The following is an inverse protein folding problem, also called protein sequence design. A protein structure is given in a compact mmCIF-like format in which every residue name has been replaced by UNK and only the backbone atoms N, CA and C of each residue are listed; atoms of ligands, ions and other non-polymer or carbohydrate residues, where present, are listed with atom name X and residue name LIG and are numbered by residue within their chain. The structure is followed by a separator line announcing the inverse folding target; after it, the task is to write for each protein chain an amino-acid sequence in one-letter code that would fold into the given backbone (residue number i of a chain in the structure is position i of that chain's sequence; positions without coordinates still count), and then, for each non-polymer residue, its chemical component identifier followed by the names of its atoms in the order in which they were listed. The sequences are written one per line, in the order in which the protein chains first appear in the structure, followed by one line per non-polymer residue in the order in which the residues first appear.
data_IF_090558930726
#
_entry.id   IF_090558930726
#
_cell.length_a   1.000
_cell.length_b   1.000
_cell.length_c   1.000
_cell.angle_alpha   90.00
_cell.angle_beta   90.00
_cell.angle_gamma   90.00
#
_symmetry.space_group_name_H-M   'P 1'
#
loop_
_entity.id
_entity.type
_entity.pdbx_description
1 polymer ?
#
# COMPACT_ATOMS: atom_id res chain seq x y z
N UNK A 1 14.56 -8.79 -21.93
CA UNK A 1 16.06 -8.62 -22.30
C UNK A 1 16.72 -10.31 -22.01
N UNK A 2 17.20 -10.82 -22.96
CA UNK A 2 18.17 -12.23 -22.80
C UNK A 2 18.24 -12.80 -21.33
N UNK A 3 18.37 -13.54 -20.50
CA UNK A 3 18.83 -13.89 -19.08
C UNK A 3 20.51 -14.63 -19.82
N UNK A 4 21.13 -14.49 -19.16
CA UNK A 4 22.56 -15.20 -19.29
C UNK A 4 23.06 -16.59 -18.54
N UNK A 5 22.98 -17.42 -19.46
CA UNK A 5 22.98 -18.94 -18.72
C UNK A 5 23.80 -19.10 -17.45
N UNK A 6 23.81 -19.61 -16.42
CA UNK A 6 24.37 -19.99 -15.17
C UNK A 6 25.91 -20.32 -15.90
N UNK A 7 26.72 -20.36 -14.64
CA UNK A 7 28.13 -20.64 -14.78
C UNK A 7 27.74 -22.00 -14.75
N UNK A 8 28.94 -23.14 -15.62
CA UNK A 8 28.78 -24.37 -15.24
C UNK A 8 29.60 -24.93 -13.80
N UNK A 9 30.86 -23.80 -13.56
CA UNK A 9 31.73 -23.81 -12.08
C UNK A 9 32.52 -22.81 -12.29
N UNK A 10 32.54 -22.07 -10.75
CA UNK A 10 32.89 -21.01 -10.39
C UNK A 10 34.18 -21.35 -10.14
N UNK A 11 34.98 -20.00 -9.88
CA UNK A 11 36.45 -20.19 -9.39
C UNK A 11 36.78 -20.88 -7.77
N UNK A 12 37.70 -21.76 -7.40
CA UNK A 12 37.93 -22.20 -6.08
C UNK A 12 37.81 -21.41 -5.18
N UNK A 13 38.28 -20.09 -5.24
CA UNK A 13 37.84 -18.86 -4.53
C UNK A 13 36.42 -18.58 -4.23
N UNK A 14 35.55 -18.29 -4.96
CA UNK A 14 34.23 -18.16 -4.55
C UNK A 14 33.61 -19.01 -4.27
N UNK A 15 33.85 -20.66 -5.08
CA UNK A 15 33.11 -21.44 -4.08
C UNK A 15 33.29 -21.64 -2.87
N UNK A 16 34.56 -21.25 -2.63
CA UNK A 16 34.77 -21.56 -0.88
C UNK A 16 34.38 -20.06 -0.13
N UNK A 17 34.29 -19.04 -1.06
CA UNK A 17 33.34 -18.10 -0.20
C UNK A 17 31.62 -18.45 -0.04
N UNK A 18 30.90 -18.73 -0.85
CA UNK A 18 29.60 -19.61 -1.38
C UNK A 18 29.77 -20.32 0.36
N UNK A 19 30.33 -21.27 0.23
CA UNK A 19 30.09 -22.37 1.07
C UNK A 19 30.42 -21.71 2.47
N UNK A 20 31.60 -20.71 2.64
CA UNK A 20 32.10 -19.84 4.28
C UNK A 20 30.64 -19.08 4.14
N UNK A 21 30.49 -17.90 3.41
CA UNK A 21 29.94 -16.97 3.79
C UNK A 21 27.94 -17.43 3.63
N UNK A 22 27.50 -17.95 2.33
CA UNK A 22 26.40 -18.37 1.84
C UNK A 22 25.73 -19.49 2.94
N UNK A 23 26.26 -20.81 2.31
CA UNK A 23 25.88 -22.13 2.36
C UNK A 23 25.55 -21.98 3.93
N UNK A 24 26.93 -22.00 4.51
CA UNK A 24 26.57 -22.11 5.95
C UNK A 24 25.72 -21.23 6.92
N UNK A 25 25.45 -20.43 6.08
CA UNK A 25 24.54 -19.38 7.51
C UNK A 25 22.68 -19.64 6.72
N UNK A 26 22.66 -19.87 6.13
CA UNK A 26 21.51 -20.11 4.68
C UNK A 26 20.03 -20.63 5.68
N UNK A 27 20.52 -21.51 6.53
CA UNK A 27 19.33 -22.05 7.59
C UNK A 27 19.27 -21.31 8.56
N UNK A 28 20.32 -20.66 9.60
CA UNK A 28 19.97 -20.06 10.50
C UNK A 28 19.27 -18.40 9.97
N UNK A 29 19.50 -18.19 8.45
CA UNK A 29 18.52 -17.08 7.89
C UNK A 29 17.51 -16.99 7.62
N UNK A 30 17.19 -18.18 6.61
CA UNK A 30 15.40 -19.45 6.44
C UNK A 30 14.91 -19.15 7.75
N UNK A 31 15.11 -19.54 9.36
CA UNK A 31 14.69 -19.86 10.42
C UNK A 31 14.50 -18.42 10.70
N UNK A 32 15.49 -17.26 10.72
CA UNK A 32 15.31 -16.11 11.43
C UNK A 32 14.14 -15.38 10.42
N UNK A 33 13.84 -15.23 8.93
CA UNK A 33 12.99 -15.18 7.87
C UNK A 33 11.86 -15.72 8.35
N UNK A 34 11.83 -16.77 8.88
CA UNK A 34 10.58 -17.49 8.87
C UNK A 34 9.96 -17.04 10.16
N UNK A 35 10.58 -16.83 11.28
CA UNK A 35 10.36 -16.34 12.83
C UNK A 35 10.24 -14.82 12.37
N UNK A 36 10.65 -14.03 11.77
CA UNK A 36 10.12 -12.72 11.61
C UNK A 36 8.83 -12.73 10.87
N UNK A 37 8.59 -13.28 9.66
CA UNK A 37 7.36 -13.02 9.06
C UNK A 37 6.07 -14.42 9.74
N UNK A 38 6.55 -15.34 10.85
CA UNK A 38 5.69 -15.60 11.30
C UNK A 38 4.48 -17.02 10.66
N UNK A 39 5.36 -17.52 9.66
CA UNK A 39 5.11 -18.97 8.66
C UNK A 39 6.51 -19.28 8.22
N UNK A 40 6.46 -20.25 7.65
CA UNK A 40 7.79 -20.91 7.03
C UNK A 40 7.72 -20.37 5.75
N UNK A 41 9.28 -20.03 5.65
CA UNK A 41 10.26 -19.22 4.54
C UNK A 41 11.07 -20.55 4.18
N UNK A 42 11.07 -20.11 2.74
CA UNK A 42 12.49 -21.09 1.91
C UNK A 42 13.48 -19.81 1.20
N UNK A 43 14.76 -20.01 1.04
CA UNK A 43 15.96 -19.90 0.73
C UNK A 43 16.46 -20.56 -0.54
N UNK A 44 15.55 -21.76 -0.70
CA UNK A 44 16.84 -22.23 -1.29
C UNK A 44 16.70 -22.69 -2.99
N UNK A 45 15.92 -21.42 -3.55
CA UNK A 45 15.82 -21.02 -4.73
C UNK A 45 17.13 -19.60 -4.82
N UNK A 46 17.91 -19.37 -4.13
CA UNK A 46 19.11 -18.97 -4.70
C UNK A 46 20.28 -19.70 -5.16
N UNK A 47 20.61 -18.76 -6.37
CA UNK A 47 21.52 -19.80 -7.06
C UNK A 47 22.76 -19.32 -7.13
N UNK A 48 23.88 -19.53 -6.57
CA UNK A 48 25.13 -18.33 -7.19
C UNK A 48 25.43 -18.76 -8.28
N UNK A 49 25.25 -19.93 -8.79
CA UNK A 49 25.77 -20.50 -10.37
C UNK A 49 24.79 -19.50 -11.42
N UNK A 50 23.94 -18.91 -10.99
CA UNK A 50 22.48 -18.54 -12.05
C UNK A 50 22.86 -16.56 -11.58
N UNK A 51 23.93 -16.35 -10.68
CA UNK A 51 23.74 -15.26 -10.32
C UNK A 51 25.49 -14.57 -10.64
N UNK A 52 26.03 -15.38 -10.53
CA UNK A 52 27.95 -14.79 -10.94
C UNK A 52 28.08 -14.43 -12.42
N UNK A 53 27.27 -14.85 -13.66
CA UNK A 53 27.33 -13.90 -15.12
C UNK A 53 27.03 -13.04 -15.02
N UNK A 54 26.47 -12.19 -13.69
CA UNK A 54 25.93 -10.95 -14.02
C UNK A 54 26.87 -9.79 -12.81
N UNK A 55 27.81 -10.83 -12.07
CA UNK A 55 28.70 -10.20 -11.67
C UNK A 55 29.97 -8.91 -12.43
N UNK A 56 29.79 -8.03 -12.28
CA UNK A 56 30.42 -7.27 -12.78
C UNK A 56 31.81 -6.90 -12.10
N UNK A 57 32.70 -6.02 -12.37
CA UNK A 57 33.46 -6.26 -11.62
C UNK A 57 33.26 -5.11 -9.99
N UNK A 58 33.83 -6.38 -8.79
CA UNK A 58 33.46 -5.61 -7.77
C UNK A 58 33.28 -6.64 -6.80
N UNK A 59 32.62 -6.49 -5.87
CA UNK A 59 32.00 -7.56 -4.37
C UNK A 59 31.39 -8.67 -5.25
N UNK A 60 30.61 -8.51 -5.80
CA UNK A 60 29.78 -10.08 -6.24
C UNK A 60 31.17 -10.68 -7.17
N UNK A 61 31.79 -9.99 -7.82
CA UNK A 61 32.75 -10.46 -8.52
C UNK A 61 33.91 -11.32 -7.73
N UNK A 62 33.87 -11.12 -6.41
CA UNK A 62 35.03 -11.25 -5.59
C UNK A 62 34.87 -11.88 -4.23
N UNK A 63 33.34 -12.24 -4.11
CA UNK A 63 32.74 -12.47 -3.05
C UNK A 63 31.24 -12.51 -2.66
N UNK A 64 31.17 -13.35 -3.91
CA UNK A 64 29.55 -13.97 -4.49
C UNK A 64 28.84 -14.23 -2.92
N UNK A 65 29.60 -14.55 -2.19
CA UNK A 65 28.65 -15.54 -1.17
C UNK A 65 28.09 -14.74 -0.10
N UNK A 66 29.20 -13.66 0.10
CA UNK A 66 28.76 -12.73 1.20
C UNK A 66 28.04 -11.55 0.39
N UNK A 67 28.09 -11.57 -0.34
CA UNK A 67 27.09 -11.09 -1.29
C UNK A 67 25.72 -11.16 -1.37
N UNK A 68 25.45 -11.96 -1.51
CA UNK A 68 24.19 -13.36 -1.20
C UNK A 68 23.61 -13.04 0.23
N UNK A 69 24.46 -13.54 1.31
CA UNK A 69 24.46 -13.51 2.15
C UNK A 69 23.99 -11.55 2.86
N UNK A 70 24.24 -11.08 2.78
CA UNK A 70 24.35 -9.81 2.94
C UNK A 70 22.99 -8.90 1.99
N UNK A 71 22.37 -9.28 1.03
CA UNK A 71 21.01 -9.28 0.80
C UNK A 71 20.53 -9.71 1.24
N UNK A 72 19.90 -11.04 1.72
CA UNK A 72 19.31 -11.83 2.65
C UNK A 72 19.30 -10.92 4.02
N UNK A 73 20.35 -10.88 4.73
CA UNK A 73 20.19 -10.28 5.90
C UNK A 73 19.48 -8.69 6.01
N UNK A 74 19.66 -7.69 5.00
CA UNK A 74 19.53 -6.41 4.98
C UNK A 74 17.85 -6.72 4.49
N UNK A 75 17.20 -7.88 4.22
CA UNK A 75 16.39 -8.02 3.69
C UNK A 75 15.26 -8.25 5.02
N UNK A 76 15.71 -9.19 5.87
CA UNK A 76 15.24 -9.71 6.99
C UNK A 76 15.40 -8.28 7.85
N UNK A 77 16.30 -7.43 7.84
CA UNK A 77 16.38 -6.64 8.65
C UNK A 77 15.09 -5.55 8.09
N UNK A 78 14.83 -5.37 7.06
CA UNK A 78 14.10 -4.80 7.15
C UNK A 78 12.35 -5.21 6.99
N UNK A 79 12.44 -6.53 6.78
CA UNK A 79 11.04 -7.04 7.46
C UNK A 79 10.88 -7.25 8.59
N UNK A 80 11.45 -7.24 9.48
CA UNK A 80 11.41 -6.80 11.02
C UNK A 80 11.13 -5.90 11.55
N UNK A 81 11.16 -4.21 10.53
CA UNK A 81 11.09 -3.23 10.55
C UNK A 81 9.34 -3.23 10.36
N UNK A 82 9.27 -3.78 8.93
CA UNK A 82 7.51 -4.32 9.12
C UNK A 82 6.66 -4.90 9.50
N UNK A 83 7.13 -5.81 10.19
CA UNK A 83 6.61 -6.42 11.19
C UNK A 83 6.39 -5.80 11.90
N UNK A 84 7.20 -5.22 12.68
CA UNK A 84 7.30 -3.69 13.94
C UNK A 84 5.91 -2.76 13.42
N UNK A 85 5.78 -2.39 12.51
CA UNK A 85 5.27 -1.22 12.25
C UNK A 85 3.03 -2.13 11.79
N UNK A 86 3.33 -3.00 11.15
CA UNK A 86 1.96 -3.55 10.42
C UNK A 86 1.51 -4.61 11.60
N UNK A 87 2.17 -5.61 12.45
CA UNK A 87 1.44 -6.10 13.04
C UNK A 87 1.28 -7.67 12.89
N UNK A 88 1.01 -8.81 13.01
CA UNK A 88 0.45 -9.75 12.45
C UNK A 88 -0.64 -9.80 11.22
N UNK A 89 -1.16 -8.65 11.46
CA UNK A 89 -1.87 -8.84 9.80
C UNK A 89 -1.24 -8.14 8.84
N UNK A 90 -0.37 -7.47 8.86
CA UNK A 90 0.97 -6.96 7.88
C UNK A 90 1.47 -8.39 7.39
N UNK A 91 1.80 -9.33 8.83
CA UNK A 91 2.66 -10.46 8.49
C UNK A 91 1.18 -11.57 7.66
N UNK A 92 0.76 -11.56 7.79
CA UNK A 92 -0.51 -12.46 7.45
C UNK A 92 -0.70 -12.11 6.24
N UNK A 93 -0.75 -10.57 5.42
CA UNK A 93 -0.98 -9.68 4.42
C UNK A 93 0.18 -10.18 3.82
N UNK A 94 1.44 -9.57 3.83
CA UNK A 94 2.56 -10.64 2.99
C UNK A 94 2.17 -11.77 2.68
N UNK A 95 2.28 -13.12 3.60
CA UNK A 95 2.24 -14.51 3.18
C UNK A 95 1.15 -15.01 2.67
N UNK A 96 0.08 -14.04 2.47
CA UNK A 96 -0.85 -13.95 1.60
C UNK A 96 -0.60 -13.75 0.31
N UNK A 97 0.19 -12.40 -0.22
CA UNK A 97 0.93 -11.74 -1.26
C UNK A 97 2.01 -12.90 -1.60
N UNK A 98 2.48 -13.09 -1.15
CA UNK A 98 3.87 -13.82 -1.44
C UNK A 98 3.19 -15.61 -1.12
N UNK A 99 2.77 -16.33 -1.36
CA UNK A 99 1.59 -17.08 -0.84
C UNK A 99 2.83 -18.57 -1.38
N UNK A 100 4.17 -18.17 -2.09
CA UNK A 100 5.23 -19.31 -2.75
C UNK A 100 6.29 -19.27 -1.14
N UNK A 101 5.74 -18.31 -0.59
CA UNK A 101 6.98 -18.12 0.83
C UNK A 101 8.20 -18.17 0.62
N UNK A 102 8.84 -17.89 -0.57
CA UNK A 102 9.80 -18.01 -1.34
C UNK A 102 10.77 -16.61 -1.28
N UNK A 103 11.89 -16.52 -0.92
CA UNK A 103 12.70 -15.00 -1.19
C UNK A 103 13.88 -15.16 -1.83
N UNK A 104 13.66 -14.90 -2.97
CA UNK A 104 14.56 -14.91 -4.04
C UNK A 104 15.73 -13.61 -4.33
N UNK A 105 16.64 -14.04 -4.64
CA UNK A 105 17.41 -13.19 -5.55
C UNK A 105 17.74 -13.20 -7.41
N UNK A 106 17.29 -12.11 -8.31
CA UNK A 106 17.23 -12.26 -9.54
C UNK A 106 17.66 -10.63 -9.71
N UNK A 107 18.07 -11.02 -11.86
CA UNK A 107 18.01 -9.78 -12.39
C UNK A 107 16.88 -9.37 -12.34
N UNK A 108 16.71 -7.78 -12.58
CA UNK A 108 15.53 -7.13 -12.99
C UNK A 108 15.11 -7.04 -14.46
N UNK A 109 14.77 -7.78 -14.87
CA UNK A 109 14.65 -8.04 -16.14
C UNK A 109 12.90 -7.47 -16.34
N UNK A 110 12.49 -6.81 -16.19
CA UNK A 110 11.36 -6.00 -16.24
C UNK A 110 11.35 -4.94 -17.74
N UNK A 111 10.32 -4.82 -18.26
CA UNK A 111 10.77 -3.49 -19.49
C UNK A 111 11.45 -2.04 -18.54
N UNK A 112 12.66 -1.68 -19.76
CA UNK A 112 13.71 -1.28 -19.07
C UNK A 112 12.71 0.51 -18.25
N UNK A 113 12.13 0.74 -18.39
CA UNK A 113 11.19 2.12 -17.83
C UNK A 113 11.06 1.78 -16.56
N UNK A 114 10.76 0.60 -16.28
CA UNK A 114 10.32 -0.22 -14.98
C UNK A 114 11.26 -0.57 -13.80
N UNK A 115 12.45 -0.77 -14.41
CA UNK A 115 13.66 -1.74 -13.89
C UNK A 115 13.99 -0.63 -12.50
N UNK A 116 14.79 -1.20 -11.50
CA UNK A 116 15.46 -0.46 -10.84
C UNK A 116 16.66 -0.32 -11.20
N UNK A 117 17.13 0.78 -10.68
CA UNK A 117 18.40 1.60 -10.67
C UNK A 117 19.87 0.72 -10.34
N UNK A 118 19.63 0.10 -9.23
CA UNK A 118 20.60 -0.64 -8.99
C UNK A 118 20.13 -1.93 -8.27
N UNK A 119 19.36 -2.07 -7.27
CA UNK A 119 18.83 -2.99 -6.44
C UNK A 119 17.26 -2.11 -5.98
N UNK A 120 16.21 -3.56 -5.67
CA UNK A 120 15.05 -3.22 -4.74
C UNK A 120 14.01 -4.63 -4.92
N UNK A 121 12.96 -4.59 -4.26
CA UNK A 121 12.02 -5.52 -4.45
C UNK A 121 10.83 -5.22 -5.23
N UNK A 122 10.24 -6.50 -5.61
CA UNK A 122 9.34 -7.15 -6.06
C UNK A 122 8.12 -8.27 -5.76
N UNK A 123 6.74 -8.49 -6.36
CA UNK A 123 6.53 -9.65 -6.41
C UNK A 123 6.33 -9.99 -7.15
N UNK A 124 7.20 -11.45 -7.73
CA UNK A 124 6.89 -11.98 -9.27
C UNK A 124 6.08 -13.16 -9.29
N UNK A 125 5.62 -13.77 -10.39
CA UNK A 125 4.56 -14.65 -10.71
C UNK A 125 4.73 -15.95 -9.70
N UNK A 126 4.12 -16.24 -9.32
CA UNK A 126 3.72 -17.21 -8.31
C UNK A 126 4.11 -17.19 -7.07
N UNK A 127 3.55 -15.79 -6.31
CA UNK A 127 3.82 -15.27 -5.54
C UNK A 127 5.30 -15.26 -4.44
N UNK A 128 6.22 -15.08 -5.49
CA UNK A 128 7.29 -15.07 -5.02
C UNK A 128 8.19 -13.57 -4.43
N UNK A 129 8.60 -13.30 -3.41
CA UNK A 129 9.18 -12.42 -3.10
C UNK A 129 10.70 -12.40 -3.79
N UNK A 130 11.16 -11.22 -4.53
CA UNK A 130 11.79 -11.32 -5.11
C UNK A 130 12.83 -9.89 -5.04
N UNK A 131 14.16 -10.37 -4.14
CA UNK A 131 15.21 -8.96 -4.40
C UNK A 131 16.01 -9.12 -5.62
N UNK A 132 15.70 -7.99 -6.38
CA UNK A 132 16.17 -7.62 -7.86
C UNK A 132 17.10 -6.67 -8.00
N UNK A 133 18.15 -6.75 -9.22
CA UNK A 133 19.11 -5.83 -9.06
C UNK A 133 19.39 -6.04 -10.49
N UNK A 134 19.85 -4.66 -10.88
CA UNK A 134 19.83 -4.21 -12.42
C UNK A 134 21.16 -4.54 -12.69
N UNK A 135 21.13 -4.96 -14.07
CA UNK A 135 22.37 -5.84 -14.83
C UNK A 135 23.98 -4.68 -14.66
N UNK A 136 24.79 -5.41 -14.24
CA UNK A 136 26.09 -4.58 -13.88
C UNK A 136 25.91 -4.26 -12.47
N UNK A 137 25.03 -4.22 -11.97
CA UNK A 137 24.82 -3.62 -10.60
C UNK A 137 24.54 -5.23 -9.26
N UNK A 138 25.02 -5.91 -9.62
CA UNK A 138 24.41 -7.50 -8.19
C UNK A 138 25.84 -6.93 -7.42
N UNK A 139 25.60 -6.88 -6.41
CA UNK A 139 26.15 -5.90 -5.13
C UNK A 139 25.91 -5.32 -4.76
N UNK A 140 25.72 -3.95 -5.71
CA UNK A 140 25.66 -2.58 -5.72
C UNK A 140 24.58 -2.73 -4.66
N UNK A 141 24.52 -1.34 -3.20
CA UNK A 141 23.71 -1.17 -2.41
C UNK A 141 22.71 -2.19 -1.85
N UNK A 142 23.50 -3.18 -1.70
CA UNK A 142 22.56 -4.38 -1.16
C UNK A 142 21.34 -4.45 -0.13
N UNK A 143 22.26 -3.54 0.92
CA UNK A 143 21.14 -3.11 1.93
C UNK A 143 20.19 -2.20 2.04
N UNK A 144 19.98 -1.53 0.84
CA UNK A 144 18.39 -0.96 0.46
C UNK A 144 17.79 -1.86 -0.45
N UNK A 145 18.08 -3.09 -0.89
CA UNK A 145 17.05 -3.53 -1.89
C UNK A 145 15.81 -4.19 -1.74
N UNK A 146 15.58 -3.80 -0.01
CA UNK A 146 14.49 -3.90 0.30
C UNK A 146 13.47 -3.13 1.36
N UNK A 147 14.16 -1.55 1.00
CA UNK A 147 13.64 -0.73 1.81
C UNK A 147 12.33 -0.38 2.10
N UNK A 148 11.67 0.59 3.09
CA UNK A 148 9.95 0.32 3.41
C UNK A 148 9.48 0.60 2.10
N UNK A 149 9.68 1.46 1.18
CA UNK A 149 9.15 1.98 0.30
C UNK A 149 8.50 0.91 -0.73
N UNK A 150 9.81 0.60 -1.08
CA UNK A 150 10.00 -0.49 -2.04
C UNK A 150 8.89 -1.42 -2.16
N UNK A 151 9.32 -1.95 -0.67
CA UNK A 151 8.39 -3.55 -0.20
C UNK A 151 7.12 -2.97 -0.02
N UNK A 152 6.48 -1.87 0.60
CA UNK A 152 5.08 -1.40 0.44
C UNK A 152 4.56 -1.16 -0.94
N UNK A 153 5.22 -0.95 -1.61
CA UNK A 153 5.15 -0.36 -3.60
C UNK A 153 4.84 -2.02 -4.11
N UNK A 154 5.96 -2.82 -3.86
CA UNK A 154 6.27 -4.38 -4.65
C UNK A 154 4.49 -5.27 -3.95
N UNK A 155 4.57 -4.97 -2.60
CA UNK A 155 3.43 -5.63 -2.21
C UNK A 155 1.70 -5.13 -2.69
N UNK A 156 1.81 -3.65 -2.72
CA UNK A 156 0.57 -2.93 -3.70
C UNK A 156 0.19 -3.46 -5.15
N UNK A 157 1.43 -3.32 -5.97
CA UNK A 157 1.84 -4.06 -7.10
C UNK A 157 1.52 -5.11 -7.34
N UNK A 158 1.42 -5.89 -6.41
CA UNK A 158 1.31 -7.48 -6.43
C UNK A 158 0.02 -8.37 -7.25
N UNK A 159 -0.21 -8.81 -8.04
CA UNK A 159 -1.47 -9.43 -8.01
C UNK A 159 -2.22 -9.93 -6.59
N UNK A 160 -3.47 -9.67 -6.46
CA UNK A 160 -3.86 -10.23 -4.99
C UNK A 160 -3.89 -12.00 -4.91
N UNK A 161 -3.59 -11.88 -4.17
CA UNK A 161 -3.66 -13.76 -3.38
C UNK A 161 -4.45 -14.63 -4.05
N UNK A 162 -3.82 -15.75 -4.10
CA UNK A 162 -4.93 -16.64 -5.05
C UNK A 162 -6.41 -16.84 -4.33
N UNK A 163 -7.61 -16.76 -4.91
CA UNK A 163 -8.90 -17.18 -4.06
C UNK A 163 -9.35 -15.58 -3.39
N UNK A 164 -8.22 -14.13 -3.30
CA UNK A 164 -8.86 -13.57 -2.52
C UNK A 164 -9.18 -12.49 -3.55
N UNK A 165 -10.37 -11.88 -2.87
CA UNK A 165 -11.42 -10.95 -3.73
C UNK A 165 -11.04 -9.88 -3.13
N UNK A 166 -9.80 -9.37 -2.82
CA UNK A 166 -9.20 -7.77 -2.63
C UNK A 166 -9.25 -7.18 -3.61
N UNK A 167 -9.99 -6.11 -3.50
CA UNK A 167 -10.46 -4.88 -4.82
C UNK A 167 -9.02 -3.69 -4.27
N UNK A 168 -9.04 -3.83 -3.16
CA UNK A 168 -7.62 -2.85 -2.38
C UNK A 168 -6.37 -2.90 -2.37
N UNK A 169 -5.23 -2.42 -2.10
CA UNK A 169 -3.90 -2.65 -1.92
C UNK A 169 -3.92 -2.76 -0.18
N UNK A 170 -3.13 -3.68 -0.36
CA UNK A 170 -2.12 -3.55 1.42
C UNK A 170 -2.16 -2.60 2.06
N UNK A 171 -1.76 -1.24 1.93
CA UNK A 171 -1.58 0.13 2.01
C UNK A 171 -2.98 0.49 2.30
N UNK A 172 -3.98 0.98 1.55
CA UNK A 172 -5.53 1.18 1.45
C UNK A 172 -6.05 0.42 2.79
N UNK A 173 -5.68 -1.18 2.36
CA UNK A 173 -6.45 -1.76 3.83
C UNK A 173 -6.17 -1.49 5.37
N UNK A 174 -4.59 -1.17 5.28
CA UNK A 174 -4.46 -1.53 6.49
C UNK A 174 -4.70 0.51 6.81
N UNK A 175 -4.75 1.08 6.23
CA UNK A 175 -4.90 2.59 6.36
C UNK A 175 -6.60 2.91 6.62
N UNK A 176 -7.44 1.83 5.98
CA UNK A 176 -9.37 1.95 6.66
C UNK A 176 -8.99 1.48 7.74
N UNK A 177 -8.41 0.10 8.27
CA UNK A 177 -8.33 -0.48 9.65
C UNK A 177 -8.23 0.40 10.55
N UNK A 178 -6.85 1.13 10.40
CA UNK A 178 -6.08 1.59 11.73
C UNK A 178 -7.02 3.48 11.57
N UNK A 179 -7.34 4.09 10.91
CA UNK A 179 -7.68 5.28 10.56
C UNK A 179 -8.79 5.70 10.59
N UNK A 180 -9.50 4.95 10.10
CA UNK A 180 -11.29 4.65 9.39
C UNK A 180 -12.33 3.75 10.46
N UNK A 181 -11.60 3.08 10.75
CA UNK A 181 -12.63 2.40 11.20
C UNK A 181 -12.44 1.77 12.82
N UNK A 182 -11.57 2.14 13.74
CA UNK A 182 -11.00 2.05 14.65
C UNK A 182 -11.38 3.80 15.07
N UNK A 183 -11.82 4.85 14.78
CA UNK A 183 -11.75 6.23 14.72
C UNK A 183 -13.50 6.90 14.65
N UNK A 184 -13.85 6.32 13.28
CA UNK A 184 -14.97 6.95 12.73
C UNK A 184 -16.39 7.51 13.57
N UNK A 185 -16.38 6.11 13.86
CA UNK A 185 -17.89 6.28 15.31
C UNK A 185 -17.77 7.27 16.23
N UNK A 186 -16.54 7.71 16.49
CA UNK A 186 -16.99 9.04 17.39
C UNK A 186 -17.27 10.38 16.46
N UNK A 187 -17.37 10.56 15.12
CA UNK A 187 -17.82 11.42 14.55
C UNK A 187 -19.48 10.95 14.10
N UNK A 188 -19.73 9.66 13.81
CA UNK A 188 -21.12 9.11 13.54
C UNK A 188 -21.85 9.70 14.65
N UNK A 189 -21.33 9.45 16.10
CA UNK A 189 -22.31 9.30 17.01
C UNK A 189 -22.05 11.64 17.05
N UNK A 190 -21.34 12.03 16.79
CA UNK A 190 -21.60 13.63 16.98
C UNK A 190 -22.49 14.11 15.84
N UNK A 191 -22.76 13.35 14.88
CA UNK A 191 -23.54 13.92 13.57
C UNK A 191 -25.12 13.57 13.98
N UNK A 192 -25.29 11.88 14.95
CA UNK A 192 -26.31 12.05 15.26
C UNK A 192 -27.08 12.48 16.25
N UNK A 193 -26.21 12.33 16.89
CA UNK A 193 -26.80 13.45 18.60
C UNK A 193 -27.23 15.11 17.78
N UNK A 194 -25.86 15.49 16.63
CA UNK A 194 -26.33 17.12 16.28
C UNK A 194 -27.50 17.00 15.28
N UNK A 195 -28.00 16.02 14.62
CA UNK A 195 -29.18 16.23 13.85
C UNK A 195 -30.45 15.32 14.82
N UNK A 196 -30.35 14.67 16.29
CA UNK A 196 -31.63 13.89 16.73
C UNK A 196 -31.84 13.05 16.23
N UNK A 197 -30.66 12.17 15.00
CA UNK A 197 -30.98 11.11 14.55
C UNK A 197 -30.26 9.82 14.79
N UNK A 198 -30.33 8.88 15.52
CA UNK A 198 -29.50 7.55 16.07
C UNK A 198 -29.13 6.67 14.78
N UNK A 199 -29.72 6.85 13.97
CA UNK A 199 -30.10 5.97 13.01
C UNK A 199 -29.10 6.41 11.60
N UNK A 200 -28.28 7.55 12.02
CA UNK A 200 -27.33 7.61 10.80
C UNK A 200 -26.03 7.25 10.31
N UNK A 201 -25.93 6.94 9.15
CA UNK A 201 -24.88 6.13 8.52
C UNK A 201 -24.20 6.84 8.04
N UNK A 202 -22.79 6.36 8.23
CA UNK A 202 -21.40 6.77 7.04
C UNK A 202 -21.19 5.47 6.38
N UNK A 203 -21.33 6.35 5.13
CA UNK A 203 -21.00 5.61 4.21
C UNK A 203 -19.82 5.69 3.09
N UNK A 204 -18.28 4.98 3.14
CA UNK A 204 -17.10 5.63 2.68
C UNK A 204 -16.89 4.96 1.58
N UNK A 205 -17.88 3.93 0.95
CA UNK A 205 -17.45 3.84 -0.56
C UNK A 205 -16.13 3.47 -0.81
N UNK A 206 -15.10 2.59 0.28
CA UNK A 206 -13.55 2.61 -0.14
C UNK A 206 -13.45 1.82 -1.42
N UNK A 207 -14.23 0.76 -1.79
CA UNK A 207 -13.78 0.07 -2.87
C UNK A 207 -14.11 0.66 -3.76
N UNK A 208 -15.24 1.37 -3.98
CA UNK A 208 -15.84 2.33 -5.79
C UNK A 208 -14.73 3.01 -5.66
N UNK A 209 -14.31 3.90 -4.40
CA UNK A 209 -13.56 5.53 -4.70
C UNK A 209 -11.70 4.84 -5.08
N UNK A 210 -11.35 3.70 -3.95
CA UNK A 210 -10.10 2.76 -4.69
C UNK A 210 -9.92 2.93 -6.31
N UNK A 211 -11.17 2.10 -6.60
CA UNK A 211 -10.70 2.18 -8.03
C UNK A 211 -10.79 3.45 -8.97
N UNK A 212 -11.42 4.01 -8.67
CA UNK A 212 -11.48 5.61 -9.45
C UNK A 212 -10.18 6.05 -9.32
N UNK A 213 -9.63 5.97 -8.20
CA UNK A 213 -8.49 6.98 -7.59
C UNK A 213 -7.54 6.24 -8.44
N UNK A 214 -7.34 5.17 -8.49
CA UNK A 214 -6.27 4.02 -9.16
C UNK A 214 -6.56 4.25 -10.86
N UNK A 215 -7.52 4.28 -11.07
CA UNK A 215 -7.66 4.44 -12.61
C UNK A 215 -7.80 5.84 -13.13
N UNK A 216 -7.43 7.25 -12.32
CA UNK A 216 -7.68 8.06 -12.40
C UNK A 216 -5.44 8.60 -12.32
N UNK A 217 -5.06 7.87 -11.26
CA UNK A 217 -3.74 7.51 -11.19
C UNK A 217 -2.66 6.84 -12.46
N UNK A 218 -3.55 6.15 -13.24
CA UNK A 218 -2.63 5.37 -14.71
C UNK A 218 -2.76 6.69 -15.15
N UNK A 219 -3.63 7.55 -15.67
CA UNK A 219 -3.34 8.44 -16.81
C UNK A 219 -2.56 9.23 -16.69
N UNK A 220 -2.15 8.97 -18.20
CA UNK A 220 -0.69 10.14 -18.54
C UNK A 220 -0.20 11.61 -17.73
N UNK A 221 0.48 12.29 -17.26
CA UNK A 221 0.34 13.80 -16.65
C UNK A 221 -0.71 13.28 -15.31
N UNK A 222 -1.14 12.56 -14.85
CA UNK A 222 -2.04 12.26 -13.64
C UNK A 222 -1.67 13.34 -12.41
N UNK A 223 -2.49 13.82 -11.81
CA UNK A 223 -2.06 14.71 -10.79
C UNK A 223 -2.85 13.85 -9.12
N UNK A 224 -2.98 12.81 -9.10
CA UNK A 224 -3.50 11.95 -8.33
C UNK A 224 -2.02 11.90 -7.36
N UNK A 225 -2.36 12.48 -6.10
CA UNK A 225 -0.89 12.24 -5.13
C UNK A 225 -0.63 10.77 -4.83
N UNK A 226 0.83 11.02 -4.64
CA UNK A 226 1.41 9.21 -4.98
C UNK A 226 1.48 8.63 -3.50
N UNK A 227 0.98 9.12 -2.35
CA UNK A 227 0.67 8.46 -0.74
C UNK A 227 -0.74 8.66 -0.75
N UNK A 228 -1.92 8.56 -1.65
CA UNK A 228 -3.33 8.82 -1.58
C UNK A 228 -3.72 7.01 -1.46
N UNK A 229 -2.69 5.95 -1.55
CA UNK A 229 -3.52 4.79 -0.92
C UNK A 229 -3.17 4.54 0.58
N UNK A 230 -2.02 4.63 1.02
CA UNK A 230 -1.52 4.68 2.57
C UNK A 230 -2.39 6.03 2.99
N UNK A 231 -3.35 6.68 2.78
CA UNK A 231 -3.92 7.37 3.35
C UNK A 231 -5.61 6.99 3.10
N UNK A 232 -5.96 6.11 2.27
CA UNK A 232 -7.03 6.25 2.00
C UNK A 232 -8.05 5.91 3.28
N UNK A 233 -7.94 5.52 4.50
CA UNK A 233 -9.12 5.33 5.61
C UNK A 233 -8.89 7.22 6.32
N UNK A 234 -7.52 7.57 6.36
CA UNK A 234 -7.38 8.48 7.10
C UNK A 234 -7.75 10.14 6.25
N UNK A 235 -7.61 10.26 5.23
CA UNK A 235 -8.49 11.01 4.22
C UNK A 235 -10.18 10.52 4.06
N UNK A 236 -10.81 9.63 3.73
CA UNK A 236 -11.87 9.39 3.87
C UNK A 236 -12.76 10.00 5.37
N UNK A 237 -12.31 9.57 6.36
CA UNK A 237 -12.34 10.19 7.85
C UNK A 237 -12.81 11.63 7.85
N UNK A 238 -11.43 12.33 7.45
CA UNK A 238 -11.62 13.43 7.76
C UNK A 238 -12.30 14.32 6.64
N UNK A 239 -13.16 13.30 6.21
CA UNK A 239 -14.26 14.28 4.64
C UNK A 239 -15.65 14.12 5.73
N UNK A 240 -15.79 13.02 6.47
CA UNK A 240 -16.98 12.86 7.45
C UNK A 240 -16.59 14.08 8.75
N UNK A 241 -15.68 14.13 9.06
CA UNK A 241 -15.47 15.19 10.36
C UNK A 241 -15.06 16.52 9.88
N UNK A 242 -14.97 16.86 8.49
CA UNK A 242 -15.61 17.82 7.75
C UNK A 242 -16.67 18.15 7.88
N UNK A 243 -17.71 17.44 7.46
CA UNK A 243 -18.95 17.58 7.29
C UNK A 243 -19.85 18.19 8.67
N UNK A 244 -18.96 17.53 9.73
CA UNK A 244 -19.50 17.38 11.29
C UNK A 244 -19.25 18.78 11.47
N UNK A 245 -17.83 19.30 11.45
CA UNK A 245 -17.23 20.59 11.89
C UNK A 245 -18.42 21.95 10.94
N UNK A 246 -18.51 21.73 9.69
CA UNK A 246 -19.16 22.42 8.64
C UNK A 246 -20.64 22.72 9.44
N UNK A 247 -21.40 21.46 9.84
CA UNK A 247 -22.59 21.50 10.18
C UNK A 247 -22.83 21.96 12.00
N UNK A 248 -21.77 21.97 12.57
CA UNK A 248 -21.41 22.36 14.00
C UNK A 248 -21.39 23.92 13.64
N UNK A 249 -20.22 24.48 12.65
CA UNK A 249 -20.06 25.86 12.29
C UNK A 249 -21.60 26.49 12.34
N UNK A 250 -22.31 25.72 11.43
CA UNK A 250 -23.68 26.21 10.81
C UNK A 250 -24.88 26.37 11.89
N UNK A 251 -24.63 25.59 13.07
CA UNK A 251 -25.01 25.18 14.04
C UNK A 251 -26.80 24.57 13.87
N UNK A 252 -26.69 23.25 13.42
CA UNK A 252 -27.62 22.05 13.00
C UNK A 252 -28.13 21.52 14.25
N UNK A 253 -26.93 21.73 15.12
CA UNK A 253 -27.17 21.06 16.77
C UNK A 253 -27.98 22.11 17.31
N UNK A 254 -28.10 23.52 17.50
CA UNK A 254 -28.69 24.59 18.20
C UNK A 254 -30.39 24.97 17.36
N UNK A 255 -30.43 24.55 16.24
CA UNK A 255 -31.26 25.25 15.69
C UNK A 255 -32.27 24.42 14.72
N UNK A 256 -33.37 24.34 15.30
CA UNK A 256 -34.58 23.39 14.75
C UNK A 256 -34.77 23.11 13.69
N UNK A 257 -34.74 24.50 12.77
CA UNK A 257 -35.70 24.46 11.40
C UNK A 257 -34.54 23.74 10.79
N UNK A 258 -32.93 24.00 11.00
CA UNK A 258 -31.64 23.61 10.15
C UNK A 258 -31.95 21.67 10.20
N UNK A 259 -32.29 21.64 12.05
CA UNK A 259 -32.47 19.95 11.81
C UNK A 259 -33.33 19.74 11.10
N UNK A 260 -34.73 20.03 11.26
CA UNK A 260 -35.83 19.58 10.50
C UNK A 260 -35.59 19.43 9.32
N UNK A 261 -34.94 20.92 8.52
CA UNK A 261 -35.01 20.84 6.99
C UNK A 261 -33.41 19.57 6.60
N UNK A 262 -32.78 19.70 7.30
CA UNK A 262 -31.56 18.34 6.67
C UNK A 262 -32.57 17.08 6.99
N UNK A 263 -32.89 16.53 8.03
CA UNK A 263 -33.75 15.73 8.19
C UNK A 263 -34.99 14.95 7.13
N UNK A 264 -35.66 16.46 6.88
CA UNK A 264 -36.62 15.53 5.70
C UNK A 264 -35.77 15.68 4.33
N UNK A 265 -35.32 16.52 4.23
CA UNK A 265 -33.75 16.53 2.76
C UNK A 265 -32.75 14.97 2.80
N UNK A 266 -33.14 14.59 3.72
CA UNK A 266 -31.93 13.40 3.95
C UNK A 266 -32.42 12.38 5.00
N UNK A 267 -34.13 11.79 4.53
CA UNK A 267 -34.88 10.89 4.82
C UNK A 267 -34.27 10.15 5.47
N UNK A 268 -33.41 9.10 4.43
CA UNK A 268 -32.75 7.71 4.76
C UNK A 268 -31.32 7.74 5.69
N UNK A 269 -31.04 8.74 6.11
CA UNK A 269 -30.09 9.15 7.05
C UNK A 269 -28.47 8.38 6.73
N UNK A 270 -28.65 8.47 5.47
CA UNK A 270 -26.86 8.04 4.70
C UNK A 270 -26.41 9.22 4.33
N UNK A 271 -24.97 9.18 4.98
CA UNK A 271 -24.10 10.21 4.29
C UNK A 271 -22.98 9.31 3.48
N UNK A 272 -22.83 9.88 2.20
CA UNK A 272 -21.75 9.04 1.84
C UNK A 272 -20.52 10.00 1.45
N UNK A 273 -19.17 9.30 1.22
CA UNK A 273 -18.42 9.67 0.68
C UNK A 273 -18.16 9.19 -0.79
N UNK A 274 -18.00 9.71 -1.89
CA UNK A 274 -17.37 9.36 -3.23
C UNK A 274 -16.52 10.36 -3.84
N UNK A 275 -16.03 9.63 -4.69
CA UNK A 275 -14.85 10.20 -5.46
C UNK A 275 -15.75 10.75 -7.02
N UNK A 276 -15.99 11.94 -7.38
CA UNK A 276 -16.53 12.21 -8.68
C UNK A 276 -15.88 12.51 -10.00
N UNK A 277 -16.21 12.38 -11.42
CA UNK A 277 -15.36 12.80 -12.15
C UNK A 277 -15.05 14.25 -12.51
N UNK A 278 -16.27 14.74 -12.04
CA UNK A 278 -16.85 15.95 -12.09
C UNK A 278 -17.69 16.74 -10.74
N UNK A 279 -17.00 18.20 -10.81
CA UNK A 279 -17.85 19.05 -9.26
C UNK A 279 -18.98 19.72 -10.03
N UNK A 280 -19.95 19.62 -9.60
CA UNK A 280 -21.08 21.02 -9.70
C UNK A 280 -20.96 21.86 -9.52
N UNK A 281 -20.00 22.46 -8.23
CA UNK A 281 -19.48 23.70 -7.90
C UNK A 281 -18.14 23.87 -7.55
N UNK A 282 -17.84 22.80 -6.34
CA UNK A 282 -16.83 22.94 -5.62
C UNK A 282 -15.49 22.57 -6.42
N UNK A 283 -14.55 23.18 -5.69
CA UNK A 283 -12.99 23.15 -6.78
C UNK A 283 -12.42 22.07 -5.72
N UNK A 284 -12.13 21.75 -4.48
CA UNK A 284 -11.45 20.48 -3.63
C UNK A 284 -12.17 19.72 -3.43
N UNK A 285 -13.56 20.36 -2.93
CA UNK A 285 -14.85 19.48 -2.62
C UNK A 285 -16.33 19.91 -2.66
N UNK A 286 -17.30 19.19 -2.61
CA UNK A 286 -18.54 19.88 -2.34
C UNK A 286 -19.55 18.93 -1.46
N UNK A 287 -20.88 19.41 -1.42
CA UNK A 287 -21.46 18.66 -0.69
C UNK A 287 -23.08 18.79 -1.82
N UNK A 288 -23.83 17.73 -1.97
CA UNK A 288 -24.52 17.08 -2.29
C UNK A 288 -25.63 16.56 -1.73
N UNK A 289 -27.20 16.68 -1.92
CA UNK A 289 -28.00 15.58 -1.49
C UNK A 289 -28.46 15.44 -3.06
N UNK A 290 -28.67 14.05 -2.66
CA UNK A 290 -29.32 12.91 -3.65
C UNK A 290 -30.15 12.07 -3.26
N UNK A 291 -31.35 11.81 -3.82
CA UNK A 291 -32.15 10.16 -3.51
C UNK A 291 -32.33 10.73 -2.10
N UNK A 292 -32.41 10.86 -1.45
CA UNK A 292 -32.50 11.52 0.13
C UNK A 292 -31.19 10.85 1.28
N UNK A 293 -30.06 11.58 0.38
CA UNK A 293 -28.71 11.00 1.12
C UNK A 293 -28.01 12.24 0.66
N UNK A 294 -26.82 12.26 1.88
CA UNK A 294 -26.01 13.61 1.54
C UNK A 294 -24.70 12.76 0.93
N UNK A 295 -23.95 13.49 0.29
CA UNK A 295 -23.07 13.30 -0.69
C UNK A 295 -21.49 13.62 -0.82
N UNK A 296 -20.74 13.57 0.48
CA UNK A 296 -19.32 14.43 0.53
C UNK A 296 -19.00 14.02 -1.09
N UNK A 297 -18.22 15.01 -1.49
CA UNK A 297 -17.56 14.49 -2.62
C UNK A 297 -16.78 15.07 -3.34
N UNK A 298 -15.48 14.26 -3.64
CA UNK A 298 -14.31 15.34 -4.58
C UNK A 298 -13.97 14.33 -5.63
N UNK A 299 -12.87 15.11 -6.38
CA UNK A 299 -12.22 14.50 -7.88
C UNK A 299 -10.94 13.84 -7.62
N UNK A 300 -10.63 12.83 -7.67
CA UNK A 300 -9.27 11.86 -7.44
C UNK A 300 -8.05 12.67 -7.56
N UNK A 301 -7.97 13.44 -8.16
CA UNK A 301 -6.80 14.36 -7.75
C UNK A 301 -6.91 15.62 -6.62
N UNK A 302 -8.01 15.64 -6.17
CA UNK A 302 -7.88 16.42 -4.34
C UNK A 302 -8.95 15.18 -3.75
N UNK A 303 -8.19 14.48 -3.57
CA UNK A 303 -8.44 13.27 -2.47
C UNK A 303 -7.38 13.62 -1.16
N UNK A 304 -8.41 13.88 -0.34
CA UNK A 304 -7.49 14.69 1.16
C UNK A 304 -7.17 15.99 0.69
N UNK A 305 -7.48 16.63 0.22
CA UNK A 305 -7.12 18.11 0.19
C UNK A 305 -8.43 18.86 0.59
N UNK A 306 -8.50 19.88 1.23
CA UNK A 306 -9.12 21.08 1.76
C UNK A 306 -10.22 20.31 1.99
N UNK A 307 -10.50 18.76 2.61
CA UNK A 307 -11.51 18.36 3.48
C UNK A 307 -12.32 18.94 3.78
N UNK A 308 -12.21 19.74 5.33
CA UNK A 308 -12.76 20.40 6.07
C UNK A 308 -13.88 21.63 4.96
N UNK A 309 -13.62 21.69 4.07
CA UNK A 309 -14.54 22.80 3.23
C UNK A 309 -15.51 22.43 2.45
N UNK A 310 -15.37 20.64 2.38
CA UNK A 310 -15.70 20.12 1.31
C UNK A 310 -17.69 20.72 1.56
N UNK A 311 -18.28 20.66 2.83
CA UNK A 311 -19.15 20.50 3.29
C UNK A 311 -20.20 22.05 3.76
N UNK A 312 -18.99 22.91 2.90
CA UNK A 312 -19.62 24.42 3.75
C UNK A 312 -20.69 25.10 2.90
N UNK A 313 -21.21 24.58 1.52
CA UNK A 313 -22.48 24.84 0.94
C UNK A 313 -23.61 24.13 1.57
N UNK A 314 -23.72 22.98 2.63
CA UNK A 314 -24.68 22.07 3.16
C UNK A 314 -26.40 23.17 3.11
N UNK A 315 -26.37 24.25 3.61
CA UNK A 315 -27.58 24.96 3.75
C UNK A 315 -27.96 25.45 2.21
N UNK A 316 -27.42 25.92 1.43
CA UNK A 316 -27.45 26.60 0.11
C UNK A 316 -27.98 24.82 -0.74
N UNK A 317 -28.21 23.58 -0.30
CA UNK A 317 -28.45 22.13 -0.80
C UNK A 317 -29.33 21.90 -0.61
N UNK A 318 -30.08 22.40 1.00
CA UNK A 318 -31.72 21.97 1.69
C UNK A 318 -33.06 23.17 0.89
#
# INVERSE_FOLDING_TARGET
MSRLPPAEKLPLALRKNIRDEWESKREDLQKELSDVLGAEWTLSEINPNALYPYAGDGYAKQSLGSCIAQYVSSAIYNLKTFASNYGDDGKSELNSICHARSLILDLDDRPKKERVTYCGVVVRDGGKLAIVFAEGNLGTNADYALDASGLLKALNDAPPAPGSDASMSLAARTSVRQEYDEKIEETRQKLADMLEKPDVVLVPNFEANFAKIREAGKKKGSEVRDDWEGNMGSFTRMYFEGLEYQMSYQKFGDDDMLREGFNEAVDKGEIHFRIVDKMAYGTYGEVVLEDGAVYVQARAHHFGTNVNYAAEKLIDQL
#
